data_IF_109867658065
#
_entry.id   IF_109867658065
#
_cell.length_a   1.000
_cell.length_b   1.000
_cell.length_c   1.000
_cell.angle_alpha   90.00
_cell.angle_beta   90.00
_cell.angle_gamma   90.00
#
_symmetry.space_group_name_H-M   'P 1'
#
loop_
_entity.id
_entity.type
_entity.pdbx_description
1 polymer ?
#
# COMPACT_ATOMS: atom_id res chain seq x y z
N UNK A 1 -21.85 0.04 -19.56
CA UNK A 1 -20.54 0.56 -20.63
C UNK A 1 -19.05 0.34 -19.33
N UNK A 2 -18.77 -0.66 -19.08
CA UNK A 2 -17.66 -0.63 -17.68
C UNK A 2 -16.11 0.38 -17.89
N UNK A 3 -16.49 0.52 -19.15
CA UNK A 3 -15.13 1.58 -19.18
C UNK A 3 -15.31 2.73 -18.68
N UNK A 4 -16.72 3.40 -19.42
CA UNK A 4 -17.33 4.73 -18.62
C UNK A 4 -17.68 4.83 -16.95
N UNK A 5 -17.71 3.45 -16.35
CA UNK A 5 -17.71 3.09 -14.91
C UNK A 5 -16.45 3.85 -14.57
N UNK A 6 -15.44 3.12 -15.15
CA UNK A 6 -13.80 2.89 -14.38
C UNK A 6 -13.75 4.83 -15.24
N UNK A 7 -13.86 5.23 -15.29
CA UNK A 7 -13.30 6.89 -15.79
C UNK A 7 -13.91 7.54 -14.90
N UNK A 8 -15.47 7.14 -14.22
CA UNK A 8 -15.84 8.05 -13.62
C UNK A 8 -15.72 7.88 -12.09
N UNK A 9 -15.23 6.66 -11.72
CA UNK A 9 -14.66 5.91 -10.36
C UNK A 9 -13.27 6.65 -10.61
N UNK A 10 -12.26 6.77 -11.42
CA UNK A 10 -10.71 7.42 -11.76
C UNK A 10 -11.11 8.97 -11.56
N UNK A 11 -12.21 9.24 -11.99
CA UNK A 11 -12.28 10.83 -11.73
C UNK A 11 -12.71 11.36 -10.42
N UNK A 12 -14.06 10.62 -9.71
CA UNK A 12 -14.47 11.23 -8.71
C UNK A 12 -13.94 10.85 -7.37
N UNK A 13 -13.34 9.56 -7.40
CA UNK A 13 -13.11 8.60 -6.12
C UNK A 13 -11.73 9.39 -5.65
N UNK A 14 -10.36 9.86 -6.14
CA UNK A 14 -9.62 10.49 -5.90
C UNK A 14 -9.94 11.89 -5.43
N UNK A 15 -10.98 12.84 -6.06
CA UNK A 15 -11.15 14.05 -5.56
C UNK A 15 -12.38 14.05 -4.53
N UNK A 16 -12.80 13.11 -4.26
CA UNK A 16 -13.40 13.09 -3.10
C UNK A 16 -13.15 12.68 -2.15
N UNK A 17 -12.04 11.89 -2.03
CA UNK A 17 -10.89 11.31 -0.80
C UNK A 17 -9.76 12.62 -0.61
N UNK A 18 -9.63 13.67 -1.51
CA UNK A 18 -8.81 15.09 -1.37
C UNK A 18 -9.86 15.48 -0.32
N UNK A 19 -10.85 15.93 -0.93
CA UNK A 19 -12.07 17.28 -0.86
C UNK A 19 -12.30 16.94 0.97
N UNK A 20 -12.26 15.21 1.36
CA UNK A 20 -11.93 14.84 2.48
C UNK A 20 -10.38 14.83 3.57
N UNK A 21 -9.38 14.90 3.19
CA UNK A 21 -8.73 15.44 3.62
C UNK A 21 -8.73 16.76 3.41
N UNK A 22 -8.66 17.63 3.04
CA UNK A 22 -8.81 19.06 2.65
C UNK A 22 -9.73 19.26 4.15
N UNK A 23 -11.03 19.10 3.64
CA UNK A 23 -12.22 19.33 4.73
C UNK A 23 -11.53 19.14 6.24
N UNK A 24 -10.96 17.60 6.63
CA UNK A 24 -10.36 17.24 7.92
C UNK A 24 -8.67 18.04 8.24
N UNK A 25 -8.05 18.97 7.53
CA UNK A 25 -7.53 20.00 7.34
C UNK A 25 -6.21 19.08 6.98
N UNK A 26 -5.81 18.13 6.75
CA UNK A 26 -5.06 17.11 6.17
C UNK A 26 -4.19 17.99 5.36
N UNK A 27 -2.78 17.94 5.69
CA UNK A 27 -1.41 18.54 4.42
C UNK A 27 -0.94 17.21 4.78
N UNK A 28 -1.01 17.03 2.99
CA UNK A 28 -0.10 15.57 2.42
C UNK A 28 1.39 16.09 1.83
N UNK A 29 2.43 15.43 2.67
CA UNK A 29 3.50 15.41 1.83
C UNK A 29 3.94 13.90 1.30
N UNK A 30 3.84 13.82 -0.74
CA UNK A 30 4.05 13.07 -1.19
C UNK A 30 5.53 12.23 -1.59
N UNK A 31 6.27 11.41 -1.41
CA UNK A 31 7.75 11.78 -1.73
C UNK A 31 7.75 9.98 -2.89
N UNK A 32 8.17 10.35 -3.25
CA UNK A 32 8.18 9.07 -4.51
C UNK A 32 7.81 8.62 -5.09
N UNK A 33 6.45 9.50 -5.72
CA UNK A 33 5.49 9.07 -6.58
C UNK A 33 6.52 8.15 -8.27
N UNK A 34 7.46 8.86 -8.69
CA UNK A 34 8.55 8.16 -9.66
C UNK A 34 9.36 6.82 -9.23
N UNK A 35 8.69 6.05 -7.98
CA UNK A 35 8.98 4.91 -8.01
C UNK A 35 7.86 3.53 -8.27
N UNK A 36 6.38 4.39 -8.90
CA UNK A 36 5.39 3.55 -9.09
C UNK A 36 5.54 3.33 -10.89
N UNK A 37 5.65 2.06 -10.84
CA UNK A 37 5.79 1.57 -12.35
C UNK A 37 4.71 2.30 -12.93
N UNK A 38 5.18 2.61 -14.51
CA UNK A 38 4.04 2.62 -15.40
C UNK A 38 3.41 2.13 -16.12
N UNK A 39 1.96 1.75 -16.49
CA UNK A 39 1.60 0.62 -17.33
C UNK A 39 1.49 -0.35 -16.73
N UNK A 40 1.69 -0.86 -15.47
CA UNK A 40 1.67 -2.04 -15.25
C UNK A 40 0.89 -1.93 -13.71
N UNK A 41 -0.17 -3.59 -14.03
CA UNK A 41 -0.54 -2.94 -12.31
C UNK A 41 0.07 -3.58 -11.47
N UNK A 42 -0.05 -3.01 -9.60
CA UNK A 42 0.98 -2.56 -8.75
C UNK A 42 0.18 -3.15 -7.75
N UNK A 43 0.94 -4.11 -6.87
CA UNK A 43 0.49 -4.72 -5.32
C UNK A 43 0.69 -3.35 -4.57
N UNK A 44 0.22 -2.44 -4.37
CA UNK A 44 0.25 -1.48 -3.49
C UNK A 44 0.60 -2.35 -1.61
N UNK A 45 1.93 -1.99 -0.55
CA UNK A 45 1.51 -2.76 0.13
C UNK A 45 1.87 -1.43 1.36
N UNK A 46 1.06 -1.07 2.27
CA UNK A 46 1.04 -0.16 3.28
C UNK A 46 1.02 -0.82 4.69
N UNK A 47 1.88 0.09 5.32
CA UNK A 47 1.58 -0.25 6.90
C UNK A 47 0.60 0.63 7.05
N UNK A 48 -0.80 0.15 8.45
CA UNK A 48 -1.91 0.79 8.70
C UNK A 48 -1.83 0.99 9.90
N UNK A 49 -2.26 2.46 10.32
CA UNK A 49 -2.50 2.94 11.52
C UNK A 49 -4.22 3.88 11.90
N UNK A 50 -4.55 4.16 10.63
CA UNK A 50 -5.49 5.25 10.54
C UNK A 50 -6.72 4.80 9.61
N UNK A 51 -8.29 5.16 10.05
CA UNK A 51 -8.86 4.86 8.92
C UNK A 51 -8.34 6.12 7.69
N UNK A 52 -7.58 7.18 7.94
CA UNK A 52 -6.85 8.32 6.67
C UNK A 52 -6.74 7.65 6.38
N UNK A 53 -5.46 6.68 6.01
CA UNK A 53 -4.86 5.23 5.31
C UNK A 53 -5.62 5.17 3.88
N UNK A 54 -6.71 5.49 4.01
CA UNK A 54 -7.67 4.47 2.96
C UNK A 54 -7.96 6.12 1.94
N UNK A 55 -8.46 6.82 2.48
CA UNK A 55 -8.39 8.04 1.69
C UNK A 55 -6.94 8.59 0.85
N UNK A 56 -5.56 8.48 1.78
CA UNK A 56 -4.22 8.93 1.65
C UNK A 56 -3.47 7.78 0.18
N UNK A 57 -3.99 6.53 0.50
CA UNK A 57 -3.65 6.08 -0.83
C UNK A 57 -4.49 6.03 -1.51
N UNK A 58 -5.84 6.35 -1.84
CA UNK A 58 -6.62 6.73 -2.96
C UNK A 58 -6.36 8.00 -3.77
N UNK A 59 -5.79 9.09 -2.99
CA UNK A 59 -5.70 9.90 -3.75
C UNK A 59 -3.85 10.61 -3.86
N UNK A 60 -3.32 9.62 -2.71
CA UNK A 60 -1.51 9.96 -2.97
C UNK A 60 -0.66 8.69 -4.56
N UNK A 61 -1.16 7.70 -4.77
CA UNK A 61 -0.98 6.64 -6.06
C UNK A 61 -1.86 6.48 -7.09
N UNK A 62 -1.19 6.55 -8.30
CA UNK A 62 -1.61 6.94 -9.45
C UNK A 62 -2.81 5.64 -9.66
N UNK A 63 -3.98 6.43 -9.91
CA UNK A 63 -4.92 5.48 -10.63
C UNK A 63 -6.34 5.11 -9.55
N UNK A 64 -7.17 4.56 -10.22
CA UNK A 64 -7.68 3.71 -8.97
C UNK A 64 -7.65 2.11 -8.64
N UNK A 65 -7.64 1.79 -7.38
CA UNK A 65 -6.89 0.52 -7.09
C UNK A 65 -7.99 -0.50 -6.23
N UNK A 66 -8.13 -1.48 -6.40
CA UNK A 66 -8.92 -2.01 -5.69
C UNK A 66 -8.36 -2.26 -3.80
N UNK A 67 -8.99 -2.17 -3.08
CA UNK A 67 -8.39 -2.32 -1.58
C UNK A 67 -9.22 -3.84 -0.83
N UNK A 68 -8.20 -4.72 -0.38
CA UNK A 68 -8.42 -5.31 0.85
C UNK A 68 -8.45 -5.13 1.58
N UNK A 69 -10.35 -4.86 1.92
CA UNK A 69 -10.89 -4.77 2.78
C UNK A 69 -11.28 -5.80 4.36
N UNK A 70 -11.95 -5.04 5.21
CA UNK A 70 -12.33 -6.33 6.53
C UNK A 70 -14.09 -6.52 5.63
N UNK A 71 -14.44 -7.95 5.76
CA UNK A 71 -15.58 -8.26 5.24
C UNK A 71 -16.83 -7.19 6.12
N UNK A 72 -16.60 -6.51 7.65
CA UNK A 72 -17.83 -5.75 7.87
C UNK A 72 -17.85 -4.28 7.21
N UNK A 73 -17.03 -4.08 6.31
CA UNK A 73 -16.83 -2.63 6.08
C UNK A 73 -18.14 -2.84 4.89
N UNK A 74 -18.27 -3.91 4.35
CA UNK A 74 -19.48 -4.48 3.43
C UNK A 74 -20.65 -3.79 3.72
N UNK A 75 -21.01 -3.85 5.48
CA UNK A 75 -22.40 -3.92 6.04
C UNK A 75 -22.79 -1.91 5.72
N UNK A 76 -22.05 -1.29 5.38
CA UNK A 76 -21.91 0.45 5.26
C UNK A 76 -22.65 0.19 3.88
N UNK A 77 -24.02 0.73 3.65
CA UNK A 77 -24.54 0.78 2.26
C UNK A 77 -23.90 1.69 1.57
N UNK A 78 -23.24 3.22 1.91
CA UNK A 78 -22.75 3.73 0.84
C UNK A 78 -21.42 3.57 0.95
N UNK A 79 -20.48 3.30 1.87
CA UNK A 79 -19.34 2.65 1.06
C UNK A 79 -19.01 1.70 0.23
N UNK A 80 -20.36 0.48 0.59
CA UNK A 80 -20.21 -0.88 0.14
C UNK A 80 -20.08 -0.89 -1.62
N UNK A 81 -21.32 0.48 -2.10
CA UNK A 81 -21.55 0.96 -3.52
C UNK A 81 -20.56 1.24 -4.31
N UNK A 82 -19.44 2.07 -3.61
CA UNK A 82 -18.15 2.87 -4.16
C UNK A 82 -16.89 1.61 -3.97
N UNK A 83 -17.10 0.80 -2.76
CA UNK A 83 -15.42 -0.35 -3.03
C UNK A 83 -16.16 -1.32 -3.98
N UNK A 84 -17.90 -1.68 -4.16
CA UNK A 84 -17.82 -2.89 -5.71
C UNK A 84 -17.17 -1.88 -6.93
N UNK A 85 -17.65 -0.59 -7.14
CA UNK A 85 -17.44 0.29 -8.19
C UNK A 85 -15.37 0.13 -8.27
N UNK A 86 -14.97 0.13 -7.60
CA UNK A 86 -13.24 -0.18 -6.71
C UNK A 86 -12.94 -1.45 -7.49
N UNK A 87 -13.83 -2.56 -7.34
CA UNK A 87 -13.43 -3.78 -7.63
C UNK A 87 -13.04 -4.17 -6.30
N UNK A 88 -13.54 -3.53 -5.02
CA UNK A 88 -12.54 -3.95 -3.42
C UNK A 88 -12.92 -5.56 -3.51
N UNK A 89 -11.99 -6.36 -2.51
CA UNK A 89 -12.78 -7.49 -1.92
C UNK A 89 -12.39 -7.53 -0.56
N UNK A 90 -13.24 -8.62 -0.27
CA UNK A 90 -13.75 -8.33 1.55
C UNK A 90 -12.65 -9.72 1.90
N UNK A 91 -12.15 -9.89 2.96
CA UNK A 91 -11.52 -10.63 3.50
C UNK A 91 -12.22 -10.87 5.31
N UNK A 92 -12.80 -12.28 5.62
CA UNK A 92 -13.16 -12.61 6.57
C UNK A 92 -11.68 -13.45 7.31
N UNK A 93 -11.70 -12.40 8.49
CA UNK A 93 -10.22 -12.60 9.22
C UNK A 93 -10.59 -14.21 10.07
N UNK A 94 -11.54 -14.45 10.18
CA UNK A 94 -12.03 -16.18 11.53
C UNK A 94 -12.26 -16.33 10.40
N UNK A 95 -12.09 -16.90 9.18
CA UNK A 95 -11.43 -18.02 8.21
C UNK A 95 -11.13 -18.23 7.02
N UNK A 96 -9.96 -18.80 7.22
CA UNK A 96 -8.82 -18.66 6.68
C UNK A 96 -9.40 -19.35 5.13
N UNK A 97 -10.24 -19.84 4.95
CA UNK A 97 -10.27 -20.47 3.45
C UNK A 97 -11.28 -19.34 2.51
N UNK A 98 -12.02 -18.48 3.52
CA UNK A 98 -12.85 -17.01 2.59
C UNK A 98 -11.46 -16.34 2.08
N UNK A 99 -10.51 -16.09 3.56
CA UNK A 99 -9.79 -15.30 3.27
C UNK A 99 -8.54 -15.60 1.97
N UNK A 100 -8.50 -16.89 1.82
CA UNK A 100 -7.54 -17.10 0.75
C UNK A 100 -8.47 -16.94 -0.58
N UNK A 101 -9.67 -17.16 -0.72
CA UNK A 101 -10.84 -16.87 -2.07
C UNK A 101 -10.91 -15.23 -1.92
N UNK A 102 -10.93 -14.45 -1.49
CA UNK A 102 -10.91 -13.03 -1.44
C UNK A 102 -9.23 -12.68 -1.92
N UNK A 103 -8.27 -13.22 -1.69
CA UNK A 103 -6.77 -13.12 -2.11
C UNK A 103 -6.76 -13.39 -3.25
N UNK A 104 -7.23 -14.83 -3.81
CA UNK A 104 -7.39 -15.04 -5.02
C UNK A 104 -8.16 -14.30 -6.55
N UNK A 105 -9.22 -14.05 -5.39
CA UNK A 105 -9.62 -12.12 -6.14
C UNK A 105 -9.50 -11.42 -6.65
N UNK A 106 -8.62 -11.12 -5.49
CA UNK A 106 -8.03 -9.48 -5.28
C UNK A 106 -6.71 -9.88 -6.56
N UNK A 107 -5.84 -11.18 -6.43
CA UNK A 107 -4.91 -11.64 -7.78
C UNK A 107 -5.20 -11.59 -9.64
N UNK A 108 -7.11 -12.36 -9.41
CA UNK A 108 -7.24 -11.86 -10.83
C UNK A 108 -7.99 -10.93 -11.29
N UNK A 109 -7.83 -9.58 -10.23
CA UNK A 109 -8.43 -7.81 -10.51
C UNK A 109 -6.74 -7.55 -11.12
N UNK A 110 -5.47 -8.26 -10.35
CA UNK A 110 -4.21 -7.49 -10.50
C UNK A 110 -3.98 -8.12 -12.09
N UNK A 111 -4.31 -9.29 -12.62
CA UNK A 111 -4.17 -10.00 -13.91
C UNK A 111 -4.95 -9.29 -15.13
N UNK A 112 -6.36 -8.70 -14.54
CA UNK A 112 -6.61 -8.12 -15.49
C UNK A 112 -6.37 -6.38 -15.61
N UNK A 113 -5.23 -6.06 -15.33
CA UNK A 113 -4.67 -4.47 -15.23
C UNK A 113 -5.00 -3.62 -14.18
N UNK A 114 -5.69 -4.51 -12.71
CA UNK A 114 -6.37 -3.16 -11.90
C UNK A 114 -4.84 -3.47 -10.95
N UNK A 115 -4.63 -2.60 -9.85
CA UNK A 115 -3.67 -2.86 -9.08
C UNK A 115 -4.68 -2.68 -7.97
N UNK A 116 -3.95 -3.27 -6.70
CA UNK A 116 -4.44 -3.75 -5.37
C UNK A 116 -3.65 -3.43 -4.53
N UNK A 117 -4.58 -1.85 -3.73
CA UNK A 117 -3.94 -2.27 -2.09
C UNK A 117 -3.95 -3.44 -1.04
N UNK A 118 -3.09 -3.25 -0.02
CA UNK A 118 -3.17 -4.02 0.67
C UNK A 118 -2.08 -3.66 2.44
N UNK A 119 -3.16 -3.92 3.46
CA UNK A 119 -2.29 -3.62 4.68
C UNK A 119 -2.43 -4.88 4.84
N UNK A 120 -1.10 -5.58 4.84
CA UNK A 120 -0.72 -6.53 5.56
C UNK A 120 -0.60 -6.96 7.02
N UNK A 121 -0.55 -5.81 8.05
CA UNK A 121 -1.26 -5.76 9.43
C UNK A 121 -2.24 -7.22 9.66
N UNK A 122 -3.08 -6.33 8.66
CA UNK A 122 -4.60 -7.04 8.75
C UNK A 122 -5.18 -5.96 9.91
N UNK A 123 -4.80 -5.20 10.84
CA UNK A 123 -5.47 -4.34 11.78
C UNK A 123 -4.62 -2.49 11.97
N UNK A 124 -5.30 -1.98 12.00
CA UNK A 124 -4.44 -0.54 12.80
C UNK A 124 -3.38 -0.84 13.59
N UNK A 125 -2.55 -0.74 13.89
CA UNK A 125 -1.39 -0.43 14.69
C UNK A 125 -1.49 0.53 15.60
N UNK A 126 -2.22 0.10 16.56
CA UNK A 126 -2.08 1.14 17.81
C UNK A 126 -0.87 1.97 18.88
N UNK A 127 0.40 1.17 18.71
CA UNK A 127 1.29 1.56 19.41
C UNK A 127 1.92 2.96 18.93
N UNK A 128 3.14 3.05 19.34
CA UNK A 128 3.62 4.70 18.84
C UNK A 128 4.03 4.58 17.20
N UNK A 129 4.09 6.30 17.34
CA UNK A 129 4.27 6.41 16.25
C UNK A 129 5.78 5.67 15.06
N UNK A 130 5.76 5.10 14.36
CA UNK A 130 7.00 4.96 13.70
C UNK A 130 6.90 3.29 13.79
N UNK A 131 6.02 2.66 14.89
CA UNK A 131 6.06 1.58 14.61
C UNK A 131 5.23 0.74 14.19
N UNK A 132 5.22 -0.43 13.60
CA UNK A 132 4.45 -1.25 12.14
C UNK A 132 3.86 -2.69 13.11
N UNK A 133 2.85 -3.11 12.82
CA UNK A 133 2.49 -4.33 13.16
C UNK A 133 3.36 -5.73 12.53
N UNK A 134 3.13 -7.02 12.75
CA UNK A 134 3.56 -7.82 11.92
C UNK A 134 3.00 -8.26 10.40
N UNK A 135 3.33 -8.17 9.46
CA UNK A 135 3.02 -8.42 8.09
C UNK A 135 3.10 -10.07 7.85
N UNK A 136 1.41 -10.22 7.77
CA UNK A 136 0.88 -11.32 7.54
C UNK A 136 1.31 -12.08 6.05
N UNK A 137 1.73 -13.10 6.10
CA UNK A 137 2.70 -13.77 4.73
C UNK A 137 1.68 -13.65 3.46
N UNK A 138 0.71 -14.29 4.03
CA UNK A 138 -0.68 -14.55 3.35
C UNK A 138 -1.03 -13.11 1.95
N UNK A 139 -0.87 -12.13 2.73
CA UNK A 139 -1.51 -10.94 1.95
C UNK A 139 -0.48 -10.76 0.65
N UNK A 140 0.56 -10.99 0.67
CA UNK A 140 1.96 -11.18 -0.53
C UNK A 140 1.31 -12.42 -1.89
N UNK A 141 0.54 -13.10 -1.32
CA UNK A 141 0.02 -14.31 -1.98
C UNK A 141 -0.55 -13.72 -3.44
N UNK A 142 -1.17 -12.60 -3.47
CA UNK A 142 -1.63 -11.48 -4.73
C UNK A 142 -0.44 -11.17 -5.67
N UNK A 143 0.67 -10.85 -4.96
CA UNK A 143 2.18 -10.43 -5.50
C UNK A 143 2.77 -11.77 -6.37
N UNK A 144 2.77 -12.89 -5.77
CA UNK A 144 3.84 -13.98 -5.65
C UNK A 144 2.97 -14.75 -7.01
N UNK A 145 1.50 -15.17 -7.02
CA UNK A 145 0.98 -15.57 -7.57
C UNK A 145 0.82 -14.97 -9.18
N UNK A 146 0.98 -13.38 -9.22
CA UNK A 146 0.86 -12.99 -10.37
C UNK A 146 1.87 -12.59 -11.11
N UNK A 147 2.85 -12.08 -10.12
CA UNK A 147 4.27 -11.35 -10.77
C UNK A 147 4.45 -9.84 -10.49
N UNK A 148 3.67 -9.56 -10.41
CA UNK A 148 3.51 -8.61 -10.19
C UNK A 148 4.18 -7.45 -9.17
N UNK A 149 4.81 -6.26 -9.49
CA UNK A 149 5.28 -5.65 -8.71
C UNK A 149 5.13 -5.03 -7.02
N UNK A 150 5.44 -5.49 -6.20
CA UNK A 150 5.01 -4.75 -4.86
C UNK A 150 5.79 -2.94 -4.76
N UNK A 151 4.74 -2.60 -4.88
CA UNK A 151 5.21 -1.27 -4.10
C UNK A 151 4.93 -1.03 -2.38
N UNK A 152 6.13 -0.79 -1.84
CA UNK A 152 5.88 -0.56 -0.48
C UNK A 152 5.60 1.28 -0.43
N UNK A 153 4.72 1.31 1.13
CA UNK A 153 4.05 2.63 1.17
C UNK A 153 4.35 2.63 2.77
N UNK A 154 4.95 4.13 2.77
CA UNK A 154 5.24 4.14 4.65
C UNK A 154 4.35 5.60 4.63
N UNK A 155 3.86 5.23 5.51
CA UNK A 155 2.30 6.51 5.93
C UNK A 155 2.46 6.81 7.47
N UNK A 156 2.86 7.69 7.51
CA UNK A 156 3.87 8.07 8.66
C UNK A 156 2.23 9.54 9.23
N UNK A 157 2.12 10.20 10.80
CA UNK A 157 0.96 10.64 11.14
C UNK A 157 -0.48 10.84 10.58
N UNK A 158 -0.81 9.52 10.64
CA UNK A 158 -2.05 9.60 10.13
C UNK A 158 -2.86 9.29 11.56
N UNK A 159 -2.53 9.10 12.29
CA UNK A 159 -3.47 9.30 13.43
C UNK A 159 -3.57 10.59 13.87
N UNK A 160 -2.87 11.03 13.87
CA UNK A 160 -2.75 12.69 14.56
C UNK A 160 -4.33 13.20 14.20
N UNK A 161 -5.07 13.09 12.46
CA UNK A 161 -5.80 13.32 11.79
C UNK A 161 -7.12 13.29 13.08
N UNK A 162 -7.40 11.78 13.42
CA UNK A 162 -8.35 11.69 14.26
C UNK A 162 -8.30 10.92 15.29
N UNK A 163 -7.52 9.33 15.29
CA UNK A 163 -7.65 8.37 16.24
C UNK A 163 -6.44 9.20 17.46
N UNK A 164 -5.77 9.55 17.44
CA UNK A 164 -4.95 10.15 18.90
C UNK A 164 -5.01 11.60 19.19
N UNK A 165 -6.57 11.66 19.16
CA UNK A 165 -7.59 12.84 19.55
C UNK A 165 -9.10 12.84 19.66
N UNK A 166 -9.18 11.63 20.33
CA UNK A 166 -10.09 10.59 20.92
C UNK A 166 -11.17 10.91 19.82
N UNK A 167 -11.04 10.88 18.29
CA UNK A 167 -11.77 10.06 17.00
C UNK A 167 -12.56 11.55 16.77
N UNK A 168 -11.39 13.06 17.09
CA UNK A 168 -12.13 14.20 16.84
C UNK A 168 -11.27 14.42 15.88
N UNK A 169 -11.84 14.97 14.63
CA UNK A 169 -10.95 15.08 13.86
C UNK A 169 -10.28 16.61 13.70
N UNK A 170 -9.11 16.66 13.53
CA UNK A 170 -7.51 17.63 13.87
C UNK A 170 -6.79 17.89 12.60
N UNK A 171 -6.42 18.99 12.37
CA UNK A 171 -5.98 19.33 11.00
C UNK A 171 -4.07 18.74 11.58
N UNK A 172 -3.54 17.90 10.54
CA UNK A 172 -2.58 16.90 10.70
C UNK A 172 -1.48 17.44 9.37
N UNK A 173 -0.34 17.19 9.64
CA UNK A 173 0.58 16.42 8.59
C UNK A 173 1.00 15.39 8.22
N UNK A 174 0.70 14.75 7.45
CA UNK A 174 1.03 13.20 7.10
C UNK A 174 1.65 13.40 5.60
N UNK A 175 2.53 12.37 6.16
CA UNK A 175 4.04 12.11 5.19
C UNK A 175 3.46 10.74 4.23
N UNK A 176 2.94 10.23 2.98
CA UNK A 176 3.07 9.23 2.12
C UNK A 176 4.55 9.15 1.58
N UNK A 177 5.12 8.02 2.12
CA UNK A 177 6.07 7.75 1.34
C UNK A 177 6.45 6.62 0.48
N UNK A 178 6.38 6.58 -0.91
CA UNK A 178 6.25 5.53 -1.78
C UNK A 178 7.78 4.94 -2.06
N UNK A 179 8.33 3.65 -1.63
CA UNK A 179 9.57 3.13 -2.04
C UNK A 179 9.84 2.35 -2.95
N UNK A 180 10.96 2.27 -3.27
CA UNK A 180 10.96 1.55 -4.78
C UNK A 180 10.71 -0.25 -5.06
N UNK A 181 10.22 -0.13 -6.17
CA UNK A 181 9.16 -1.36 -6.51
C UNK A 181 9.87 -2.26 -6.68
N UNK A 182 9.85 -3.70 -5.72
CA UNK A 182 10.12 -5.12 -5.96
C UNK A 182 9.58 -5.63 -7.26
N UNK A 183 10.13 -6.52 -8.03
CA UNK A 183 9.89 -6.57 -9.40
C UNK A 183 10.05 -8.21 -9.05
N UNK A 184 8.39 -8.79 -8.07
CA UNK A 184 8.13 -10.10 -7.84
C UNK A 184 8.77 -11.37 -8.91
N UNK A 185 8.47 -10.67 -10.20
CA UNK A 185 8.87 -11.91 -11.25
C UNK A 185 10.14 -12.33 -11.36
N UNK A 186 10.82 -11.47 -10.95
CA UNK A 186 12.79 -11.36 -11.11
C UNK A 186 13.52 -12.14 -9.51
N UNK A 187 12.34 -12.38 -8.96
CA UNK A 187 12.53 -12.92 -7.45
C UNK A 187 12.65 -14.46 -7.83
N UNK A 188 13.67 -15.44 -6.70
CA UNK A 188 14.02 -16.78 -6.54
C UNK A 188 13.16 -16.93 -6.05
N UNK A 189 12.97 -18.10 -5.55
CA UNK A 189 12.17 -18.99 -4.70
C UNK A 189 11.79 -18.45 -3.39
N UNK A 190 13.02 -18.84 -2.73
CA UNK A 190 13.96 -18.24 -1.13
C UNK A 190 13.31 -16.50 -0.71
N UNK A 191 14.02 -16.01 -1.89
CA UNK A 191 13.20 -13.78 -1.93
C UNK A 191 11.62 -13.83 -1.90
N UNK A 192 10.98 -14.59 -2.55
CA UNK A 192 9.74 -14.79 -1.97
C UNK A 192 9.19 -15.25 -1.15
N UNK A 193 9.59 -15.91 -0.64
CA UNK A 193 9.16 -16.29 0.39
C UNK A 193 9.60 -15.67 2.07
N UNK A 194 10.15 -15.04 1.92
CA UNK A 194 11.22 -13.61 2.46
C UNK A 194 10.24 -12.54 2.51
N UNK A 195 9.17 -12.14 1.42
CA UNK A 195 9.01 -11.02 0.78
C UNK A 195 8.11 -10.16 2.20
N UNK A 196 7.55 -10.83 3.00
CA UNK A 196 6.96 -10.26 3.54
C UNK A 196 7.89 -9.72 4.83
N UNK A 197 8.64 -9.76 5.46
CA UNK A 197 9.83 -9.49 5.92
C UNK A 197 10.24 -8.13 5.43
N UNK A 198 11.02 -8.43 4.58
CA UNK A 198 11.61 -7.39 3.39
C UNK A 198 10.76 -6.40 3.31
N UNK A 199 9.47 -6.44 2.83
CA UNK A 199 8.83 -5.57 2.63
C UNK A 199 8.57 -4.56 4.32
N UNK A 200 8.29 -4.90 5.37
CA UNK A 200 8.04 -4.50 6.24
C UNK A 200 8.91 -3.92 6.82
N UNK A 201 10.58 -4.32 7.10
CA UNK A 201 11.66 -3.71 7.16
C UNK A 201 12.14 -2.68 6.07
N UNK A 202 11.23 -2.05 4.93
CA UNK A 202 11.46 -1.19 4.18
C UNK A 202 10.85 -0.01 4.47
N UNK A 203 9.23 -0.23 5.04
CA UNK A 203 8.31 0.67 5.37
C UNK A 203 8.75 0.95 6.77
N UNK A 204 9.49 -0.26 7.74
CA UNK A 204 9.85 0.26 9.14
C UNK A 204 11.12 1.29 9.05
N UNK A 205 12.07 1.21 8.01
CA UNK A 205 13.30 2.22 7.89
C UNK A 205 12.69 3.33 7.42
N UNK A 206 11.81 3.60 6.68
CA UNK A 206 11.10 4.71 5.92
C UNK A 206 10.73 5.68 6.96
N UNK A 207 10.16 4.86 8.15
CA UNK A 207 9.07 6.01 9.23
C UNK A 207 9.83 6.61 9.82
N UNK A 208 9.70 8.01 10.41
CA UNK A 208 10.71 9.17 10.41
C UNK A 208 11.21 8.81 12.17
N UNK A 209 10.53 8.22 13.23
CA UNK A 209 11.03 7.36 14.43
C UNK A 209 11.83 6.42 14.27
N UNK A 210 12.22 5.99 13.23
CA UNK A 210 13.30 5.01 13.27
C UNK A 210 14.57 4.87 13.80
N UNK A 211 14.78 4.69 15.31
CA UNK A 211 16.09 4.67 15.46
C UNK A 211 16.43 3.51 14.85
N UNK A 212 17.63 3.84 14.11
CA UNK A 212 18.55 2.85 13.86
C UNK A 212 19.39 1.79 14.48
N UNK A 213 18.84 0.51 13.96
CA UNK A 213 19.40 -0.55 14.57
C UNK A 213 20.94 -0.15 15.24
N UNK A 214 21.02 -0.68 15.71
CA UNK A 214 22.99 -0.62 16.03
C UNK A 214 23.37 -1.16 14.56
N UNK A 215 24.63 0.04 14.21
CA UNK A 215 25.52 -0.20 13.41
C UNK A 215 26.03 -2.43 12.82
N UNK A 216 25.75 -3.27 14.19
CA UNK A 216 26.20 -4.38 13.94
C UNK A 216 24.92 -5.47 14.06
N UNK A 217 23.84 -5.24 13.90
CA UNK A 217 22.74 -6.13 13.38
C UNK A 217 23.03 -6.32 11.85
N UNK A 218 23.64 -7.58 11.46
CA UNK A 218 23.71 -7.76 10.31
C UNK A 218 22.33 -8.24 9.50
N UNK A 219 21.68 -6.79 9.09
CA UNK A 219 20.09 -7.41 8.11
C UNK A 219 20.51 -7.86 6.83
N UNK A 220 20.33 -9.52 7.26
CA UNK A 220 20.19 -10.96 6.25
C UNK A 220 19.46 -9.99 4.71
N UNK A 221 18.85 -9.13 4.59
CA UNK A 221 18.18 -8.73 3.47
C UNK A 221 19.38 -7.40 3.05
N UNK A 222 20.26 -6.69 3.21
CA UNK A 222 20.96 -5.80 3.41
C UNK A 222 21.15 -5.98 1.58
N UNK A 223 21.53 -7.04 1.29
CA UNK A 223 22.10 -7.65 0.16
C UNK A 223 20.98 -6.88 -1.08
N UNK A 224 20.11 -7.86 -0.70
CA UNK A 224 18.71 -7.00 -1.75
C UNK A 224 18.29 -5.76 -1.91
N UNK A 225 18.54 -5.30 -0.74
CA UNK A 225 18.05 -3.73 -0.56
C UNK A 225 19.35 -2.85 -1.38
N UNK A 226 20.40 -3.28 -1.22
CA UNK A 226 21.41 -2.63 -2.39
C UNK A 226 21.61 -2.83 -3.83
N UNK A 227 20.87 -4.37 -3.97
CA UNK A 227 20.67 -4.71 -5.18
C UNK A 227 19.11 -4.04 -6.03
N UNK A 228 18.58 -3.94 -5.86
CA UNK A 228 16.82 -3.35 -5.78
C UNK A 228 17.24 -1.54 -5.88
N UNK A 229 18.24 -0.60 -4.84
CA UNK A 229 18.63 0.23 -5.25
C UNK A 229 19.67 0.24 -6.42
N UNK A 230 20.40 -0.14 -6.57
CA UNK A 230 21.41 -0.44 -8.36
C UNK A 230 20.48 -0.42 -9.30
N UNK A 231 19.27 -1.09 -9.03
CA UNK A 231 18.45 -1.26 -10.42
C UNK A 231 17.89 -0.20 -10.48
N UNK A 232 17.12 0.75 -9.39
CA UNK A 232 17.08 1.95 -9.38
C UNK A 232 18.25 3.09 -10.16
N UNK A 233 18.91 2.72 -9.53
CA UNK A 233 20.16 3.96 -10.36
C UNK A 233 20.62 3.61 -11.88
N UNK A 234 20.55 2.28 -11.96
CA UNK A 234 20.58 1.87 -13.25
C UNK A 234 19.35 2.28 -14.32
N UNK A 235 17.82 1.97 -13.88
CA UNK A 235 16.56 2.49 -14.52
C UNK A 235 17.14 4.27 -14.94
N UNK A 236 17.48 5.03 -14.02
CA UNK A 236 17.82 6.33 -13.82
C UNK A 236 18.74 6.86 -15.12
N UNK A 237 19.67 6.03 -14.83
CA UNK A 237 21.01 6.30 -15.65
C UNK A 237 20.47 6.29 -17.06
N UNK A 238 19.88 4.87 -17.84
CA UNK A 238 19.12 4.93 -19.07
C UNK A 238 17.84 5.88 -19.37
N UNK A 239 17.10 6.68 -18.33
CA UNK A 239 16.42 7.58 -19.24
C UNK A 239 17.15 8.77 -19.14
N UNK A 240 18.16 9.07 -18.06
CA UNK A 240 19.28 10.43 -18.47
C UNK A 240 20.04 10.31 -19.55
N UNK A 241 20.08 9.31 -20.58
CA UNK A 241 20.94 8.88 -21.31
C UNK A 241 19.86 8.83 -23.05
N UNK A 242 18.43 8.91 -22.95
CA UNK A 242 17.86 9.25 -23.88
C UNK A 242 17.66 10.61 -23.67
N UNK A 243 17.50 11.22 -23.52
CA UNK A 243 17.44 13.35 -23.14
C UNK A 243 18.47 13.84 -24.16
#
# INVERSE_FOLDING_TARGET
DEARVNELVNRHVPHWCSELLRRAGVSVQVEGRENIPKGVACVFVANHRSYYDIPLMLTCLDGPHALVSKAEVEKIPLVRGWMKLLHCVYVNRGDARASLRALNQAAEEVKQGRSVSIFPEGTRYKGEEGGIGEFKGGAFRIATKTGAPVVPVAISHSRDVMENNHMLMHPAKVTVRILPAIQVAELDKETKKALPELVQEQIRLALPEHTPAPENAENPYHRLYTQNNSFAQLARSRNAAEK
#
